data_IF_666752404768
#
_entry.id   IF_666752404768
#
_cell.length_a   1.000
_cell.length_b   1.000
_cell.length_c   1.000
_cell.angle_alpha   90.00
_cell.angle_beta   90.00
_cell.angle_gamma   90.00
#
_symmetry.space_group_name_H-M   'P 1'
#
loop_
_entity.id
_entity.type
_entity.pdbx_description
1 polymer ?
#
# COMPACT_ATOMS: atom_id res chain seq x y z
N UNK A 1 5.96 -25.80 -10.19
CA UNK A 1 5.99 -24.27 -10.74
C UNK A 1 7.26 -24.15 -11.76
N UNK A 2 7.18 -23.74 -12.67
CA UNK A 2 8.60 -23.50 -13.35
C UNK A 2 8.61 -22.01 -13.21
N UNK A 3 9.37 -21.93 -12.45
CA UNK A 3 10.42 -20.15 -11.87
C UNK A 3 11.48 -19.99 -12.82
N UNK A 4 11.72 -20.77 -13.25
CA UNK A 4 13.44 -20.12 -14.58
C UNK A 4 13.11 -19.51 -15.11
N UNK A 5 13.90 -18.35 -14.56
CA UNK A 5 14.11 -16.96 -15.22
C UNK A 5 13.92 -15.83 -14.44
N UNK A 6 13.26 -15.47 -13.58
CA UNK A 6 12.61 -14.80 -12.60
C UNK A 6 13.98 -14.63 -11.28
N UNK A 7 14.02 -13.72 -11.61
CA UNK A 7 15.26 -12.96 -11.08
C UNK A 7 14.38 -11.99 -9.86
N UNK A 8 15.26 -11.58 -8.51
CA UNK A 8 14.68 -11.05 -6.73
C UNK A 8 15.58 -10.24 -6.60
N UNK A 9 15.42 -9.08 -6.65
CA UNK A 9 16.09 -7.89 -5.73
C UNK A 9 15.67 -7.49 -5.03
N UNK A 10 16.36 -6.25 -4.01
CA UNK A 10 15.26 -5.90 -2.84
C UNK A 10 16.51 -4.31 -2.31
N UNK A 11 15.45 -3.91 -2.50
CA UNK A 11 16.39 -2.65 -1.93
C UNK A 11 16.43 -2.63 0.01
N UNK A 12 16.75 -1.48 0.79
CA UNK A 12 16.93 -1.91 2.28
C UNK A 12 15.53 -1.98 3.25
N UNK A 13 14.35 -1.05 2.25
CA UNK A 13 13.24 -0.66 3.14
C UNK A 13 12.57 -1.83 3.81
N UNK A 14 12.27 -2.78 2.84
CA UNK A 14 11.66 -3.87 3.35
C UNK A 14 11.82 -5.24 2.97
N UNK A 15 13.26 -5.99 3.13
CA UNK A 15 14.10 -6.97 3.24
C UNK A 15 13.32 -8.38 3.26
N UNK A 16 12.57 -8.07 4.37
CA UNK A 16 11.55 -9.36 5.19
C UNK A 16 10.48 -9.38 3.96
N UNK A 17 9.70 -8.74 3.27
CA UNK A 17 8.52 -8.50 2.39
C UNK A 17 9.23 -9.51 0.75
N UNK A 18 10.55 -8.86 0.90
CA UNK A 18 11.01 -9.61 -0.39
C UNK A 18 11.87 -11.14 -0.22
N UNK A 19 11.98 -11.33 0.76
CA UNK A 19 12.60 -12.90 0.93
C UNK A 19 11.06 -13.69 1.45
N UNK A 20 10.02 -13.33 1.72
CA UNK A 20 8.87 -13.96 1.66
C UNK A 20 8.14 -13.70 0.32
N UNK A 21 8.56 -12.85 -0.35
CA UNK A 21 7.96 -12.96 -1.81
C UNK A 21 8.79 -14.06 -2.56
N UNK A 22 10.38 -14.14 -2.22
CA UNK A 22 11.33 -15.03 -2.91
C UNK A 22 10.39 -16.36 -2.54
N UNK A 23 10.15 -16.33 -1.08
CA UNK A 23 10.17 -17.74 -0.57
C UNK A 23 8.98 -18.52 -1.34
N UNK A 24 7.80 -17.73 -1.77
CA UNK A 24 6.63 -18.07 -2.25
C UNK A 24 6.68 -18.43 -3.94
N UNK A 25 7.99 -17.72 -4.91
CA UNK A 25 8.15 -17.67 -6.05
C UNK A 25 9.11 -19.28 -6.15
N UNK A 26 9.30 -19.42 -4.71
CA UNK A 26 10.48 -20.68 -5.01
C UNK A 26 11.84 -20.36 -5.64
N UNK A 27 12.56 -19.15 -5.26
CA UNK A 27 13.69 -18.86 -6.01
C UNK A 27 13.97 -17.79 -4.63
N UNK A 28 15.74 -18.08 -4.80
CA UNK A 28 16.38 -17.08 -3.91
C UNK A 28 16.35 -15.45 -4.02
N UNK A 29 16.52 -14.45 -3.09
CA UNK A 29 16.97 -13.43 -2.79
C UNK A 29 18.27 -12.96 -3.83
N UNK A 30 18.40 -12.33 -4.62
CA UNK A 30 19.36 -11.84 -5.62
C UNK A 30 20.26 -11.11 -4.90
N UNK A 31 21.52 -12.00 -5.09
CA UNK A 31 23.01 -10.85 -4.49
C UNK A 31 23.61 -9.77 -5.10
N UNK A 32 23.00 -8.48 -4.34
CA UNK A 32 23.38 -7.08 -4.26
C UNK A 32 24.14 -6.47 -2.96
N UNK A 33 24.77 -6.05 -3.53
CA UNK A 33 25.29 -5.19 -2.02
C UNK A 33 24.84 -3.64 -2.01
N UNK A 34 23.90 -3.37 -1.09
CA UNK A 34 23.09 -1.81 -1.22
C UNK A 34 23.36 -1.34 0.15
N UNK A 35 24.25 -0.25 0.12
CA UNK A 35 24.93 0.40 1.10
C UNK A 35 24.85 2.10 0.65
N UNK A 36 25.36 2.36 1.50
CA UNK A 36 25.77 3.68 1.61
C UNK A 36 27.41 4.02 1.84
N UNK A 37 27.96 5.15 1.18
CA UNK A 37 29.36 5.92 1.20
C UNK A 37 29.29 6.76 2.71
N UNK A 38 30.43 6.99 3.30
CA UNK A 38 30.44 7.62 4.17
C UNK A 38 29.60 8.88 4.05
N UNK A 39 29.58 9.90 3.27
CA UNK A 39 28.78 10.82 2.90
C UNK A 39 27.35 11.08 3.00
N UNK A 40 27.07 9.44 2.69
CA UNK A 40 25.45 8.84 3.11
C UNK A 40 24.61 8.39 1.35
N UNK A 41 25.68 8.59 0.44
CA UNK A 41 25.31 8.69 -1.16
C UNK A 41 25.12 7.04 -1.35
N UNK A 42 24.26 6.72 -1.58
CA UNK A 42 23.17 5.09 -2.19
C UNK A 42 24.55 4.70 -3.04
N UNK A 43 25.47 3.45 -2.51
CA UNK A 43 26.58 2.39 -2.84
C UNK A 43 25.20 1.11 -3.53
N UNK A 44 25.59 0.48 -4.66
CA UNK A 44 24.91 -0.44 -5.30
C UNK A 44 25.76 -1.06 -6.04
N UNK A 45 26.06 -2.45 -5.79
CA UNK A 45 26.98 -3.25 -6.75
C UNK A 45 25.91 -4.89 -6.91
N UNK A 46 26.10 -4.61 -7.87
CA UNK A 46 25.52 -6.60 -8.29
C UNK A 46 26.48 -7.25 -8.11
N UNK A 47 26.13 -8.54 -7.48
CA UNK A 47 27.34 -9.53 -7.14
C UNK A 47 27.22 -10.97 -7.85
N UNK A 48 26.02 -10.77 -9.01
CA UNK A 48 25.89 -12.03 -9.64
C UNK A 48 25.58 -11.83 -11.12
N UNK A 49 25.41 -12.68 -12.14
CA UNK A 49 25.19 -12.56 -13.27
C UNK A 49 24.08 -12.58 -13.56
N UNK A 50 23.43 -11.37 -14.39
CA UNK A 50 21.85 -10.72 -14.77
C UNK A 50 21.96 -10.62 -15.76
N UNK A 51 22.94 -11.09 -17.09
CA UNK A 51 22.87 -10.80 -18.26
C UNK A 51 21.71 -11.46 -18.79
N UNK A 52 20.64 -10.56 -19.41
CA UNK A 52 19.35 -10.97 -20.56
C UNK A 52 18.70 -11.38 -19.78
N UNK A 53 18.75 -11.44 -18.38
CA UNK A 53 17.37 -12.07 -17.28
C UNK A 53 16.01 -10.99 -17.35
N UNK A 54 15.40 -11.44 -17.11
CA UNK A 54 14.01 -10.64 -16.11
C UNK A 54 14.36 -10.40 -14.73
N UNK A 55 13.85 -9.09 -14.34
CA UNK A 55 14.57 -8.77 -13.10
C UNK A 55 13.40 -7.99 -12.25
N UNK A 56 13.06 -8.27 -11.24
CA UNK A 56 12.29 -7.98 -10.09
C UNK A 56 12.75 -7.03 -9.21
N UNK A 57 12.38 -5.84 -8.87
CA UNK A 57 12.90 -4.95 -7.89
C UNK A 57 11.87 -4.45 -6.56
N UNK A 58 12.05 -5.03 -6.20
CA UNK A 58 11.22 -4.95 -4.83
C UNK A 58 11.59 -4.13 -3.57
N UNK A 59 11.29 -2.60 -3.45
CA UNK A 59 11.30 -1.32 -2.70
C UNK A 59 10.24 -0.53 -2.60
N UNK A 60 9.35 -0.35 -1.29
CA UNK A 60 9.01 0.37 -1.14
C UNK A 60 9.63 1.57 -0.80
N UNK A 61 8.58 2.50 -1.42
CA UNK A 61 8.84 4.21 -1.31
C UNK A 61 8.61 4.80 0.04
N UNK A 62 8.53 4.31 1.17
CA UNK A 62 8.38 5.18 2.54
C UNK A 62 9.39 5.39 3.03
N UNK A 63 9.42 6.02 4.45
CA UNK A 63 10.12 6.55 4.82
C UNK A 63 11.00 6.13 5.16
N UNK A 64 12.60 6.50 4.89
CA UNK A 64 12.52 7.85 5.07
C UNK A 64 12.56 7.68 3.12
N UNK A 65 11.74 8.37 2.81
CA UNK A 65 10.95 8.03 1.41
C UNK A 65 12.27 8.82 0.16
N UNK A 66 12.51 9.81 0.44
CA UNK A 66 13.51 10.68 -0.24
C UNK A 66 14.80 9.22 -0.62
N UNK A 67 15.20 8.46 0.44
CA UNK A 67 16.51 7.55 0.17
C UNK A 67 16.03 6.63 -0.24
N UNK A 68 15.08 5.95 0.12
CA UNK A 68 14.37 4.50 -0.24
C UNK A 68 13.83 4.21 -1.45
N UNK A 69 13.51 6.00 -2.14
CA UNK A 69 13.30 6.46 -3.81
C UNK A 69 14.76 6.21 -4.57
N UNK A 70 15.75 6.80 -4.02
CA UNK A 70 17.51 7.05 -4.72
C UNK A 70 17.37 5.38 -4.50
N UNK A 71 17.13 5.03 -3.73
CA UNK A 71 18.05 3.68 -3.63
C UNK A 71 17.30 2.63 -5.06
N UNK A 72 16.61 2.58 -4.99
CA UNK A 72 15.27 2.15 -6.33
C UNK A 72 16.09 2.48 -7.29
N UNK A 73 16.18 4.23 -7.37
CA UNK A 73 16.62 4.27 -8.84
C UNK A 73 18.23 4.04 -9.27
N UNK A 74 19.03 3.97 -8.10
CA UNK A 74 20.68 3.51 -8.29
C UNK A 74 20.41 1.81 -8.59
N UNK A 75 19.25 1.22 -7.89
CA UNK A 75 19.55 -0.15 -8.03
C UNK A 75 18.91 -0.43 -9.40
N UNK A 76 18.32 0.01 -10.01
CA UNK A 76 17.63 -0.06 -11.72
C UNK A 76 18.88 0.49 -12.28
N UNK A 77 19.49 0.89 -12.36
CA UNK A 77 20.97 2.02 -12.90
C UNK A 77 21.67 0.55 -12.60
N UNK A 78 21.89 0.14 -12.14
CA UNK A 78 22.79 -0.93 -11.65
C UNK A 78 22.55 -2.11 -12.87
N UNK A 79 21.37 -2.24 -12.60
CA UNK A 79 21.29 -3.88 -13.23
C UNK A 79 20.63 -3.32 -14.79
N UNK A 80 20.11 -2.43 -15.10
CA UNK A 80 20.64 -1.93 -16.44
C UNK A 80 21.79 -1.70 -17.26
N UNK A 81 22.84 -1.33 -16.83
CA UNK A 81 23.79 -1.58 -17.06
C UNK A 81 24.63 -2.82 -16.83
N UNK A 82 24.17 -3.55 -16.08
CA UNK A 82 24.51 -5.04 -15.82
C UNK A 82 23.90 -5.73 -17.14
N UNK A 83 23.36 -5.09 -18.04
CA UNK A 83 22.72 -5.68 -19.20
C UNK A 83 21.39 -6.99 -19.11
N UNK A 84 20.68 -6.61 -18.08
CA UNK A 84 19.34 -7.29 -18.13
C UNK A 84 18.94 -7.18 -19.15
N UNK A 85 17.81 -7.74 -19.13
CA UNK A 85 16.44 -7.50 -20.64
C UNK A 85 15.70 -6.83 -20.21
N UNK A 86 14.87 -7.18 -18.65
CA UNK A 86 14.01 -5.94 -18.17
C UNK A 86 14.48 -5.50 -16.67
N UNK A 87 13.70 -4.84 -16.18
CA UNK A 87 13.19 -4.26 -14.98
C UNK A 87 12.41 -3.82 -14.63
N UNK A 88 11.27 -4.88 -13.94
CA UNK A 88 10.07 -4.43 -13.43
C UNK A 88 10.70 -3.98 -12.03
N UNK A 89 10.19 -2.70 -11.63
CA UNK A 89 10.25 -2.08 -10.17
C UNK A 89 8.95 -2.45 -9.37
N UNK A 90 8.79 -3.33 -8.12
CA UNK A 90 7.63 -3.98 -7.42
C UNK A 90 7.86 -2.68 -6.22
N UNK A 91 7.05 -1.45 -6.72
CA UNK A 91 7.08 -0.56 -5.01
C UNK A 91 5.63 -1.13 -4.71
N UNK A 92 5.54 -1.56 -3.54
CA UNK A 92 4.27 -2.14 -2.80
C UNK A 92 3.40 -0.90 -1.96
N UNK A 93 4.43 0.14 -1.63
CA UNK A 93 4.02 1.54 -1.24
C UNK A 93 4.73 2.42 -1.98
N UNK A 94 3.83 2.77 -3.16
CA UNK A 94 4.24 4.31 -3.58
C UNK A 94 4.09 5.92 -2.96
N UNK A 95 5.48 6.21 -2.79
CA UNK A 95 5.64 7.25 -2.14
C UNK A 95 5.52 8.67 -2.86
N UNK A 96 5.05 9.45 -2.16
CA UNK A 96 4.73 10.75 -3.55
C UNK A 96 3.25 10.47 -3.73
N UNK A 97 2.72 9.47 -3.88
CA UNK A 97 1.11 9.21 -4.60
C UNK A 97 -0.10 10.27 -3.86
N UNK A 98 0.49 11.03 -2.61
CA UNK A 98 -0.92 12.04 -2.07
C UNK A 98 -0.71 13.19 -2.83
N UNK A 99 0.03 13.62 -3.72
CA UNK A 99 0.26 14.64 -4.24
C UNK A 99 0.14 14.52 -5.90
N UNK A 100 -0.70 13.65 -6.07
CA UNK A 100 -1.64 13.64 -7.74
C UNK A 100 -2.33 14.58 -8.56
N UNK A 101 -2.57 15.72 -8.18
CA UNK A 101 -3.34 16.35 -9.05
C UNK A 101 -2.69 18.18 -8.33
N UNK A 102 -3.04 18.74 -9.05
CA UNK A 102 -2.78 20.29 -8.51
C UNK A 102 -4.58 21.08 -8.62
N UNK A 103 -4.97 21.31 -6.90
CA UNK A 103 -6.06 22.20 -6.23
C UNK A 103 -5.90 23.30 -7.17
N UNK A 104 -7.09 23.94 -7.29
CA UNK A 104 -7.15 24.81 -8.70
C UNK A 104 -6.64 26.62 -8.02
N UNK A 105 -6.57 26.68 -6.73
CA UNK A 105 -6.03 27.57 -6.44
C UNK A 105 -4.06 28.31 -5.33
N UNK A 106 -3.56 26.56 -5.99
CA UNK A 106 -2.48 26.21 -5.53
C UNK A 106 -1.33 26.19 -6.64
N UNK A 107 0.13 26.37 -5.97
CA UNK A 107 0.94 26.50 -6.89
C UNK A 107 1.85 25.66 -6.87
N UNK A 108 1.54 24.49 -6.18
CA UNK A 108 2.25 23.09 -5.86
C UNK A 108 2.61 22.09 -7.28
N UNK A 109 3.33 21.21 -6.97
CA UNK A 109 4.30 20.28 -7.66
C UNK A 109 2.56 19.19 -7.59
N UNK A 110 3.13 18.28 -9.08
CA UNK A 110 2.51 17.14 -9.23
C UNK A 110 3.26 16.01 -8.92
N UNK A 111 3.74 15.49 -7.24
CA UNK A 111 5.11 15.02 -6.73
C UNK A 111 5.20 13.54 -7.63
N UNK A 112 3.27 12.40 -7.28
CA UNK A 112 3.13 11.71 -8.34
C UNK A 112 4.12 11.44 -9.67
N UNK A 113 3.49 12.51 -10.37
CA UNK A 113 4.32 12.64 -11.63
C UNK A 113 5.72 12.62 -11.91
N UNK A 114 6.34 13.52 -10.81
CA UNK A 114 7.51 13.62 -10.94
C UNK A 114 8.67 12.32 -10.36
N UNK A 115 8.11 11.90 -9.50
CA UNK A 115 8.44 10.48 -9.13
C UNK A 115 8.20 9.08 -10.24
N UNK A 116 7.58 9.07 -10.71
CA UNK A 116 7.13 8.17 -12.22
C UNK A 116 7.94 8.63 -12.74
N UNK A 117 8.33 9.90 -13.53
CA UNK A 117 8.95 10.30 -14.51
C UNK A 117 10.22 10.11 -13.87
N UNK A 118 11.26 10.26 -12.83
CA UNK A 118 12.67 9.50 -12.65
C UNK A 118 12.79 8.12 -12.37
N UNK A 119 11.80 7.54 -12.16
CA UNK A 119 11.54 5.67 -12.52
C UNK A 119 11.47 5.45 -14.02
N UNK A 120 11.32 6.00 -14.78
CA UNK A 120 11.13 5.34 -16.16
C UNK A 120 12.10 6.13 -16.83
N UNK A 121 13.01 6.82 -15.92
CA UNK A 121 14.06 7.40 -16.52
C UNK A 121 15.31 7.06 -16.59
N UNK A 122 15.68 6.29 -15.85
CA UNK A 122 16.73 5.47 -15.08
C UNK A 122 16.76 4.15 -15.47
N UNK A 123 15.50 3.60 -16.52
CA UNK A 123 15.41 2.81 -17.48
C UNK A 123 14.44 1.67 -17.05
N UNK A 124 13.71 2.16 -16.00
CA UNK A 124 12.44 1.17 -15.62
C UNK A 124 11.42 0.34 -17.21
N UNK A 125 11.06 -0.53 -16.90
CA UNK A 125 10.24 -1.32 -18.11
C UNK A 125 8.90 -1.64 -17.75
N UNK A 126 8.81 -1.41 -15.94
CA UNK A 126 7.29 -1.63 -15.82
C UNK A 126 7.28 -1.57 -14.02
N UNK A 127 6.00 -0.83 -14.18
CA UNK A 127 6.26 -0.92 -12.30
C UNK A 127 4.43 -1.76 -11.77
N UNK A 128 5.01 -2.26 -10.89
CA UNK A 128 3.86 -3.13 -9.95
C UNK A 128 3.94 -2.48 -8.84
N UNK A 129 2.66 -2.06 -8.02
CA UNK A 129 2.09 -1.22 -7.14
C UNK A 129 1.15 -1.66 -6.53
N UNK A 130 1.06 -1.70 -5.38
CA UNK A 130 -0.24 -1.93 -4.41
C UNK A 130 -1.21 -1.20 -4.16
N UNK A 131 -2.80 -0.75 -4.27
CA UNK A 131 -3.51 0.19 -3.98
C UNK A 131 -2.69 1.48 -3.92
N UNK A 132 -2.58 1.68 -5.38
CA UNK A 132 -1.88 3.61 -5.76
C UNK A 132 -3.17 4.30 -5.11
N UNK A 133 -2.43 5.41 -4.57
CA UNK A 133 -3.17 6.33 -4.03
C UNK A 133 -4.80 6.80 -4.46
N UNK A 134 -4.49 7.26 -6.18
CA UNK A 134 -5.27 7.84 -7.08
C UNK A 134 -5.20 6.93 -8.43
N UNK A 135 -6.19 6.40 -8.91
CA UNK A 135 -5.77 5.48 -10.08
C UNK A 135 -5.47 6.45 -11.44
N UNK A 136 -5.35 7.55 -11.43
CA UNK A 136 -5.05 8.40 -12.47
C UNK A 136 -3.65 8.46 -12.28
N UNK A 137 -3.03 8.24 -11.39
CA UNK A 137 -0.99 7.87 -10.69
C UNK A 137 -0.94 7.16 -12.81
N UNK A 138 -1.85 5.75 -12.75
CA UNK A 138 -1.41 5.18 -13.50
C UNK A 138 -1.00 5.96 -15.07
N UNK A 139 -1.82 6.94 -15.17
CA UNK A 139 -1.44 7.89 -16.47
C UNK A 139 0.05 8.59 -16.65
N UNK A 140 0.57 8.86 -15.67
CA UNK A 140 1.73 9.25 -15.16
C UNK A 140 2.59 8.44 -16.01
N UNK A 141 2.59 7.10 -16.27
CA UNK A 141 4.34 6.22 -16.81
C UNK A 141 3.32 6.16 -17.84
N UNK A 142 4.52 6.22 -19.00
CA UNK A 142 4.28 5.56 -20.37
C UNK A 142 5.08 4.34 -20.50
N UNK A 143 5.39 3.83 -19.27
CA UNK A 143 5.85 2.15 -19.59
C UNK A 143 4.38 1.78 -18.79
N UNK A 144 4.22 0.23 -18.73
CA UNK A 144 3.38 -0.66 -17.89
C UNK A 144 3.05 -0.71 -16.68
N UNK A 145 2.21 0.24 -15.85
CA UNK A 145 1.67 -0.01 -14.41
C UNK A 145 0.62 -1.25 -14.50
N UNK A 146 0.84 -1.87 -13.40
CA UNK A 146 0.27 -3.26 -12.69
C UNK A 146 -0.28 -2.42 -11.24
N UNK A 147 -1.20 -1.89 -11.24
CA UNK A 147 -2.07 -1.91 -9.70
C UNK A 147 -2.47 -2.91 -9.55
N UNK A 148 -1.90 -3.09 -8.20
CA UNK A 148 -2.70 -4.82 -8.09
C UNK A 148 -3.52 -4.04 -6.81
N UNK A 149 -4.68 -4.95 -5.98
CA UNK A 149 -5.31 -4.53 -4.97
C UNK A 149 -5.22 -5.61 -3.55
N UNK A 150 -4.77 -4.89 -2.28
CA UNK A 150 -4.66 -5.86 -1.22
C UNK A 150 -6.45 -6.79 -1.07
N UNK A 151 -7.18 -5.66 -1.90
CA UNK A 151 -8.70 -6.50 -1.44
C UNK A 151 -8.95 -8.06 -1.14
N UNK A 152 -8.09 -9.11 -1.92
CA UNK A 152 -8.59 -10.40 -1.70
C UNK A 152 -7.86 -10.53 -0.46
N UNK A 153 -6.71 -10.08 0.16
CA UNK A 153 -6.11 -10.42 1.83
C UNK A 153 -7.21 -9.73 2.46
N UNK A 154 -7.49 -8.38 2.56
CA UNK A 154 -8.30 -8.08 3.62
C UNK A 154 -9.33 -8.56 3.90
N UNK A 155 -10.48 -8.58 2.65
CA UNK A 155 -11.40 -9.42 3.07
C UNK A 155 -11.29 -10.78 3.26
N UNK A 156 -10.20 -11.72 3.09
CA UNK A 156 -10.15 -13.30 3.40
C UNK A 156 -10.35 -13.04 5.41
N UNK A 157 -9.69 -12.05 5.05
CA UNK A 157 -9.46 -11.83 7.22
C UNK A 157 -10.89 -11.29 7.77
N UNK A 158 -11.65 -10.08 6.86
CA UNK A 158 -12.67 -9.57 7.59
C UNK A 158 -13.55 -10.91 7.73
N UNK A 159 -13.70 -11.51 6.76
CA UNK A 159 -14.43 -13.08 6.82
C UNK A 159 -13.92 -13.78 8.00
N UNK A 160 -12.92 -14.45 8.06
CA UNK A 160 -12.01 -15.17 8.71
C UNK A 160 -12.19 -15.22 10.19
N UNK A 161 -13.02 -13.20 11.03
CA UNK A 161 -12.62 -12.51 12.16
C UNK A 161 -14.24 -12.20 12.21
N UNK A 162 -15.06 -11.42 11.47
CA UNK A 162 -15.71 -10.66 11.71
C UNK A 162 -17.06 -11.60 11.17
N UNK A 163 -17.26 -12.59 9.87
CA UNK A 163 -18.34 -12.97 9.25
C UNK A 163 -18.91 -12.10 8.21
N UNK A 164 -19.92 -12.46 7.97
CA UNK A 164 -20.87 -11.32 6.81
C UNK A 164 -21.59 -11.05 7.68
N UNK A 165 -22.74 -11.52 8.81
CA UNK A 165 -23.60 -10.79 9.67
C UNK A 165 -23.51 -9.91 10.28
N UNK A 166 -23.98 -9.10 10.35
CA UNK A 166 -24.08 -7.88 11.16
C UNK A 166 -23.05 -6.76 10.76
N UNK A 167 -22.74 -6.79 10.09
CA UNK A 167 -21.51 -5.99 9.50
C UNK A 167 -21.86 -4.82 8.38
N UNK A 168 -21.47 -3.59 8.64
CA UNK A 168 -21.20 -2.23 8.06
C UNK A 168 -20.07 -1.92 7.69
N UNK A 169 -19.80 -1.74 6.07
CA UNK A 169 -18.52 -1.62 5.59
C UNK A 169 -18.54 0.15 5.40
N UNK A 170 -17.54 0.87 5.90
CA UNK A 170 -17.68 2.37 6.91
C UNK A 170 -16.34 3.34 5.18
N UNK A 171 -16.71 4.09 5.10
CA UNK A 171 -15.57 4.72 4.34
C UNK A 171 -15.25 5.90 5.35
N UNK A 172 -14.39 6.29 5.81
CA UNK A 172 -13.93 7.30 6.32
C UNK A 172 -13.82 8.53 6.07
N UNK A 173 -14.32 8.56 4.68
CA UNK A 173 -14.52 9.62 3.72
C UNK A 173 -15.45 9.70 2.37
N UNK A 174 -15.93 11.15 1.89
CA UNK A 174 -16.69 10.92 0.69
C UNK A 174 -15.35 10.22 -0.74
N UNK A 175 -14.16 11.01 -0.73
CA UNK A 175 -13.26 9.82 -1.70
C UNK A 175 -12.66 8.54 -1.32
N UNK A 176 -13.01 7.95 -0.60
CA UNK A 176 -12.74 6.14 -0.31
C UNK A 176 -14.31 5.71 -0.53
N UNK A 177 -15.61 6.41 -0.92
CA UNK A 177 -16.91 5.51 -1.27
C UNK A 177 -16.71 4.23 -1.79
N UNK A 178 -16.07 4.95 -3.19
CA UNK A 178 -15.69 3.39 -4.51
C UNK A 178 -14.95 2.31 -3.56
N UNK A 179 -14.28 2.58 -3.14
CA UNK A 179 -13.26 1.49 -2.52
C UNK A 179 -13.88 0.67 -1.47
N UNK A 180 -14.56 0.91 -0.35
CA UNK A 180 -15.99 1.09 0.67
C UNK A 180 -16.81 0.06 -0.20
N UNK A 181 -17.54 0.44 -0.97
CA UNK A 181 -18.51 -0.18 -2.14
C UNK A 181 -18.19 -1.51 -2.51
N UNK A 182 -16.76 -1.02 -3.60
CA UNK A 182 -16.19 -2.79 -3.42
C UNK A 182 -15.86 -3.72 -2.34
N UNK A 183 -15.66 -3.55 -1.59
CA UNK A 183 -15.68 -4.14 -0.40
C UNK A 183 -16.74 -4.87 0.09
N UNK A 184 -17.72 -3.55 0.03
CA UNK A 184 -18.98 -4.03 0.84
C UNK A 184 -19.82 -5.14 -0.46
N UNK A 185 -19.47 -4.96 -1.91
CA UNK A 185 -20.10 -5.80 -2.62
C UNK A 185 -19.63 -7.24 -2.56
N UNK A 186 -18.11 -7.73 -2.25
CA UNK A 186 -17.71 -8.90 -1.89
C UNK A 186 -17.99 -9.25 -0.67
N UNK A 187 -18.69 -8.38 0.25
CA UNK A 187 -18.87 -9.16 1.95
C UNK A 187 -20.22 -9.13 1.66
N UNK A 188 -20.87 -10.29 1.04
CA UNK A 188 -22.52 -10.43 0.52
C UNK A 188 -23.33 -9.61 0.82
N UNK A 189 -22.79 -8.12 -0.58
CA UNK A 189 -23.90 -7.23 -0.06
C UNK A 189 -23.90 -6.39 1.39
N UNK A 190 -22.72 -6.23 1.90
CA UNK A 190 -22.87 -6.07 2.66
C UNK A 190 -23.43 -4.12 2.90
N UNK A 191 -24.45 -3.42 3.74
CA UNK A 191 -24.44 -2.29 3.63
C UNK A 191 -23.34 -1.36 3.71
N UNK A 192 -23.07 -0.03 3.35
CA UNK A 192 -22.40 0.74 3.28
C UNK A 192 -22.77 1.76 4.27
N UNK A 193 -21.92 2.49 4.77
CA UNK A 193 -21.75 4.01 5.33
C UNK A 193 -20.88 4.67 5.39
N UNK A 194 -21.17 5.91 5.25
CA UNK A 194 -19.92 6.77 4.90
C UNK A 194 -20.18 8.04 6.17
N UNK A 195 -18.99 8.53 6.51
CA UNK A 195 -18.53 9.25 6.86
C UNK A 195 -18.51 10.94 6.40
N UNK A 196 -19.27 11.94 6.24
CA UNK A 196 -19.23 12.84 5.94
C UNK A 196 -18.77 13.90 6.80
N UNK A 197 -17.23 14.32 6.60
CA UNK A 197 -16.72 15.76 7.41
C UNK A 197 -17.11 17.12 6.99
N UNK A 198 -17.81 17.66 7.71
CA UNK A 198 -18.07 19.17 7.10
C UNK A 198 -17.23 19.77 8.80
N UNK A 199 -16.69 20.81 8.10
CA UNK A 199 -16.06 22.34 8.80
C UNK A 199 -16.97 23.30 8.56
N UNK A 200 -18.21 23.81 9.51
CA UNK A 200 -19.08 24.36 8.94
C UNK A 200 -18.49 26.19 9.10
N UNK A 201 -17.16 26.15 9.81
CA UNK A 201 -16.26 27.54 9.57
C UNK A 201 -14.96 27.26 10.05
N UNK A 202 -13.86 27.64 9.64
CA UNK A 202 -12.51 27.50 9.86
C UNK A 202 -12.35 28.23 11.64
N UNK A 203 -11.74 27.36 11.90
CA UNK A 203 -11.24 27.24 13.78
C UNK A 203 -12.89 26.73 14.71
N UNK A 204 -13.93 25.74 14.43
CA UNK A 204 -14.92 25.00 14.23
C UNK A 204 -14.36 23.55 14.98
N UNK A 205 -15.64 22.87 15.69
CA UNK A 205 -15.45 21.33 15.89
C UNK A 205 -15.53 21.00 14.43
N UNK A 206 -14.88 19.94 14.01
CA UNK A 206 -15.40 18.80 12.48
C UNK A 206 -16.55 18.00 13.19
N UNK A 207 -17.48 18.81 12.43
CA UNK A 207 -18.96 17.69 12.66
C UNK A 207 -18.95 16.39 11.50
N UNK A 208 -19.03 15.30 12.29
CA UNK A 208 -18.68 13.96 11.30
C UNK A 208 -20.50 13.86 11.27
N UNK A 209 -21.01 13.36 9.81
CA UNK A 209 -22.42 13.27 9.90
C UNK A 209 -22.14 11.50 8.92
N UNK A 210 -22.75 10.84 10.04
CA UNK A 210 -22.45 9.23 9.30
C UNK A 210 -23.86 9.25 8.75
N UNK A 211 -23.98 8.82 7.15
CA UNK A 211 -24.89 8.20 6.34
C UNK A 211 -24.78 7.10 6.46
N UNK A 212 -26.03 6.20 6.89
CA UNK A 212 -26.10 4.91 7.16
C UNK A 212 -26.10 3.90 8.44
N UNK A 213 -26.93 3.08 9.01
CA UNK A 213 -27.39 2.43 9.75
C UNK A 213 -26.48 1.70 10.63
N UNK A 214 -25.24 2.44 11.58
CA UNK A 214 -24.55 1.44 12.49
C UNK A 214 -24.88 0.89 13.81
N UNK A 215 -26.10 1.15 14.42
CA UNK A 215 -26.52 0.76 15.72
C UNK A 215 -26.58 -0.77 15.75
N UNK A 216 -25.80 -1.31 17.11
CA UNK A 216 -25.39 -2.27 17.14
C UNK A 216 -24.80 -3.20 16.31
N UNK A 217 -24.06 -3.20 14.85
CA UNK A 217 -23.70 -3.04 14.25
C UNK A 217 -21.71 -3.50 14.09
N UNK A 218 -21.15 -4.54 13.84
CA UNK A 218 -20.31 -4.08 13.01
C UNK A 218 -18.97 -3.45 12.02
N UNK A 219 -18.93 -2.55 12.21
CA UNK A 219 -18.42 -1.44 11.53
C UNK A 219 -17.09 -1.40 10.95
N UNK A 220 -16.92 -1.96 9.75
CA UNK A 220 -15.45 -1.90 9.09
C UNK A 220 -15.08 -0.79 8.18
N UNK A 221 -14.42 0.07 8.74
CA UNK A 221 -14.03 1.14 8.35
C UNK A 221 -12.89 0.62 6.82
N UNK A 222 -12.63 0.91 5.85
CA UNK A 222 -11.58 1.36 4.87
C UNK A 222 -10.65 1.80 4.61
N UNK A 223 -9.89 1.96 4.20
CA UNK A 223 -8.59 3.37 4.02
C UNK A 223 -7.72 2.41 3.16
N UNK A 224 -6.65 3.50 1.96
CA UNK A 224 -5.39 3.01 1.39
C UNK A 224 -4.65 3.38 3.03
N UNK A 225 -4.59 4.06 3.18
CA UNK A 225 -3.66 5.11 3.99
C UNK A 225 -3.90 5.34 5.00
N UNK A 226 -3.13 4.95 6.42
CA UNK A 226 -2.92 5.43 7.49
C UNK A 226 -2.34 5.85 7.88
N UNK A 227 -1.70 7.52 8.23
CA UNK A 227 -0.47 8.10 8.61
C UNK A 227 -0.76 8.50 9.95
N UNK A 228 -1.13 9.85 10.11
CA UNK A 228 -1.25 9.94 11.40
C UNK A 228 -2.36 9.08 12.18
N UNK A 229 -3.52 8.25 12.25
CA UNK A 229 -4.03 7.93 12.24
C UNK A 229 -5.40 8.91 13.03
N UNK A 230 -5.68 9.88 13.10
CA UNK A 230 -6.11 11.00 13.41
C UNK A 230 -7.80 10.91 12.96
N UNK A 231 -7.91 10.70 11.48
CA UNK A 231 -9.12 10.64 10.71
C UNK A 231 -10.11 9.62 11.01
N UNK A 232 -9.16 8.07 11.15
CA UNK A 232 -9.76 6.82 11.36
C UNK A 232 -10.26 7.09 13.16
N UNK A 233 -9.19 7.41 13.99
CA UNK A 233 -9.93 7.27 15.04
C UNK A 233 -10.93 8.30 15.39
N UNK A 234 -11.39 9.45 15.00
CA UNK A 234 -12.55 10.37 15.11
C UNK A 234 -13.57 9.67 14.29
N UNK A 235 -13.33 8.95 13.20
CA UNK A 235 -14.24 7.99 12.98
C UNK A 235 -14.84 7.19 13.68
N UNK A 236 -13.91 6.43 14.23
CA UNK A 236 -14.16 5.24 15.38
C UNK A 236 -14.86 5.75 16.46
N UNK A 237 -14.70 6.91 16.77
CA UNK A 237 -15.56 7.94 17.95
C UNK A 237 -16.75 8.07 17.64
N UNK A 238 -17.00 8.78 16.45
CA UNK A 238 -18.38 8.89 15.91
C UNK A 238 -19.09 7.70 15.86
N UNK A 239 -18.82 6.70 15.26
CA UNK A 239 -19.26 4.97 14.97
C UNK A 239 -20.27 4.86 16.78
N UNK A 240 -18.92 4.65 17.71
CA UNK A 240 -19.15 4.10 18.88
C UNK A 240 -20.07 4.77 19.26
N UNK A 241 -20.38 6.10 19.13
CA UNK A 241 -21.83 7.12 19.69
C UNK A 241 -22.87 6.74 18.93
N UNK A 242 -22.69 6.51 17.72
CA UNK A 242 -23.89 5.79 17.29
C UNK A 242 -24.47 4.60 17.43
N UNK A 243 -23.94 3.87 18.39
CA UNK A 243 -24.11 2.45 18.93
C UNK A 243 -22.83 1.85 18.45
N UNK A 244 -22.60 1.94 17.53
CA UNK A 244 -22.18 0.73 17.19
C UNK A 244 -21.17 -0.21 17.43
N UNK A 245 -21.13 -1.64 17.41
CA UNK A 245 -20.80 -2.68 18.29
C UNK A 245 -19.35 -2.72 18.80
N UNK A 246 -19.00 -2.77 17.31
CA UNK A 246 -17.52 -3.22 17.30
C UNK A 246 -17.27 -1.93 15.60
N UNK A 247 -15.83 -1.51 15.81
CA UNK A 247 -15.10 -0.93 15.19
C UNK A 247 -13.64 -0.93 14.93
N UNK A 248 -13.47 -1.85 13.87
CA UNK A 248 -12.50 -2.35 13.14
C UNK A 248 -11.95 -1.34 11.86
N UNK A 249 -10.66 -1.57 11.78
CA UNK A 249 -10.29 -0.75 10.45
C UNK A 249 -9.38 -1.60 9.60
N UNK A 250 -9.56 -1.33 8.38
CA UNK A 250 -8.35 -2.01 7.63
C UNK A 250 -8.06 -1.22 6.62
N UNK A 251 -6.51 -0.58 6.63
CA UNK A 251 -5.69 0.00 5.74
C UNK A 251 -4.86 -0.84 5.04
N UNK A 252 -4.59 -0.26 3.52
CA UNK A 252 -3.43 -1.14 2.74
C UNK A 252 -1.87 -0.65 3.05
N UNK A 253 -1.33 0.35 3.56
CA UNK A 253 -0.28 1.33 3.84
C UNK A 253 -0.38 1.82 5.43
N UNK A 254 0.27 1.24 6.16
CA UNK A 254 0.76 1.48 7.32
C UNK A 254 1.65 2.74 7.38
N UNK A 255 1.68 3.64 7.35
CA UNK A 255 2.44 4.91 7.22
C UNK A 255 3.12 5.54 8.71
N UNK A 256 1.83 5.47 9.36
CA UNK A 256 2.32 5.63 11.09
C UNK A 256 2.68 6.40 11.73
N UNK A 257 2.83 7.67 10.74
CA UNK A 257 3.64 8.69 11.15
C UNK A 257 2.97 9.75 12.20
N UNK A 258 4.52 10.51 12.77
CA UNK A 258 3.72 11.04 14.21
C UNK A 258 3.02 10.49 15.25
N UNK A 259 2.01 11.37 15.92
CA UNK A 259 1.88 10.55 17.04
C UNK A 259 0.53 9.41 16.50
N UNK A 260 0.51 8.36 15.58
CA UNK A 260 -0.37 7.50 15.27
C UNK A 260 -0.59 6.58 15.78
N UNK A 261 0.49 5.76 16.73
CA UNK A 261 0.70 4.62 17.88
C UNK A 261 -0.22 5.49 19.02
N UNK A 262 0.17 6.40 19.48
CA UNK A 262 -0.69 7.17 20.64
C UNK A 262 -2.50 7.36 20.32
N UNK A 263 -2.63 7.80 19.18
CA UNK A 263 -4.03 8.21 18.85
C UNK A 263 -4.48 6.38 18.48
N UNK A 264 -4.18 5.48 17.96
CA UNK A 264 -5.11 4.21 17.81
C UNK A 264 -5.06 3.73 19.04
N UNK A 265 -3.67 3.97 20.04
CA UNK A 265 -3.94 3.24 21.84
C UNK A 265 -5.29 3.81 22.26
N UNK A 266 -4.81 4.89 22.60
CA UNK A 266 -6.23 6.09 22.93
C UNK A 266 -7.59 6.07 22.47
N UNK A 267 -7.41 5.21 21.06
CA UNK A 267 -9.02 5.48 20.44
C UNK A 267 -10.36 4.56 20.78
N UNK A 268 -11.61 5.17 20.49
CA UNK A 268 -12.76 3.96 21.04
C UNK A 268 -12.44 3.04 19.13
N UNK A 269 -11.44 2.54 18.36
CA UNK A 269 -11.38 1.76 17.76
C UNK A 269 -10.99 0.54 18.54
N UNK A 270 -11.33 -0.50 17.40
CA UNK A 270 -11.54 -1.83 18.49
C UNK A 270 -10.05 -2.63 17.88
N UNK A 271 -9.53 -2.64 16.74
CA UNK A 271 -8.82 -3.24 15.96
C UNK A 271 -7.99 -2.42 14.76
N UNK A 272 -7.18 -1.74 14.70
CA UNK A 272 -6.12 -1.79 13.06
C UNK A 272 -6.28 -2.37 12.39
N UNK A 273 -6.29 -3.01 11.21
CA UNK A 273 -5.72 -4.43 10.36
C UNK A 273 -5.27 -3.94 9.03
N UNK A 274 -3.50 -3.87 9.11
CA UNK A 274 -2.53 -3.33 7.48
C UNK A 274 -1.90 -4.48 7.10
N UNK A 275 -1.35 -4.02 5.89
CA UNK A 275 -0.90 -4.89 5.61
C UNK A 275 0.53 -4.52 5.28
N UNK A 276 1.51 -5.66 5.04
CA UNK A 276 3.11 -5.38 5.31
C UNK A 276 3.98 -4.96 4.34
N UNK A 277 2.58 -4.22 3.13
CA UNK A 277 3.63 -2.99 1.93
C UNK A 277 4.62 -1.82 2.08
N UNK A 278 4.55 -1.61 3.92
CA UNK A 278 5.46 -0.77 4.80
C UNK A 278 5.85 -1.42 6.13
N UNK A 279 7.28 -1.22 6.01
CA UNK A 279 7.20 -2.50 7.47
C UNK A 279 6.86 -1.55 8.81
N UNK A 280 6.54 -2.31 10.05
CA UNK A 280 5.95 -1.63 10.90
C UNK A 280 6.87 -1.43 11.81
N UNK A 281 7.42 0.05 12.53
CA UNK A 281 8.26 0.20 13.31
C UNK A 281 8.21 -0.61 14.66
N UNK A 282 9.10 -0.91 15.41
CA UNK A 282 8.93 -1.67 16.72
C UNK A 282 7.42 -1.31 17.37
N UNK A 283 7.74 -0.24 17.53
CA UNK A 283 6.23 0.72 18.38
C UNK A 283 4.94 0.52 18.38
N UNK A 284 4.90 -0.12 16.76
CA UNK A 284 3.81 -0.43 15.80
C UNK A 284 3.52 -1.71 16.32
N UNK A 285 4.64 -2.76 16.31
CA UNK A 285 4.65 -4.02 16.78
C UNK A 285 4.16 -4.20 18.30
N UNK A 286 4.75 -3.25 18.60
CA UNK A 286 4.54 -3.27 20.13
C UNK A 286 3.08 -3.22 20.79
N UNK A 287 2.11 -2.43 19.54
CA UNK A 287 0.93 -2.16 19.83
C UNK A 287 -0.01 -2.72 19.70
N UNK A 288 -0.89 -3.49 20.56
CA UNK A 288 -1.88 -4.60 20.63
C UNK A 288 -2.48 -4.40 20.15
N UNK A 289 -3.25 -3.59 19.33
CA UNK A 289 -4.19 -3.12 18.58
C UNK A 289 -4.04 -2.74 17.25
N UNK A 290 -2.70 -3.42 17.05
CA UNK A 290 -2.33 -3.29 15.31
C UNK A 290 -2.18 -4.69 15.03
N UNK A 291 -2.35 -5.42 14.02
CA UNK A 291 -2.16 -6.47 13.43
C UNK A 291 -2.29 -6.24 12.15
N UNK A 292 -0.84 -7.03 11.40
CA UNK A 292 -0.71 -6.93 10.18
C UNK A 292 -1.16 -8.02 9.89
N UNK A 293 -1.41 -8.18 7.67
CA UNK A 293 -1.34 -9.16 7.13
C UNK A 293 -0.48 -9.18 5.75
N UNK A 294 0.27 -9.96 5.46
CA UNK A 294 1.37 -10.37 4.56
C UNK A 294 0.39 -10.09 2.77
N UNK A 295 1.12 -8.86 1.82
CA UNK A 295 0.85 -9.41 0.71
C UNK A 295 1.54 -10.51 -0.29
N UNK A 296 2.35 -10.76 0.53
CA UNK A 296 3.47 -11.79 -0.25
C UNK A 296 3.26 -12.64 -0.95
N UNK A 297 2.27 -12.77 -1.44
CA UNK A 297 1.31 -13.99 -2.15
C UNK A 297 0.96 -13.47 -3.07
N UNK A 298 0.32 -12.44 -2.78
CA UNK A 298 -0.26 -11.62 -3.84
C UNK A 298 0.54 -10.77 -4.94
N UNK A 299 1.78 -10.39 -4.06
CA UNK A 299 3.19 -9.84 -5.34
C UNK A 299 3.63 -10.90 -5.85
N UNK A 300 4.06 -11.89 -5.17
CA UNK A 300 4.51 -13.19 -5.84
C UNK A 300 3.83 -14.05 -7.07
N UNK A 301 2.55 -14.09 -6.85
CA UNK A 301 1.73 -14.46 -7.87
C UNK A 301 1.18 -13.77 -9.30
N UNK A 302 0.95 -12.48 -8.80
CA UNK A 302 1.50 -11.18 -9.82
C UNK A 302 3.06 -11.53 -10.62
N UNK A 303 4.22 -11.03 -9.62
CA UNK A 303 5.20 -11.01 -10.62
C UNK A 303 5.33 -12.64 -11.78
N UNK A 304 4.52 -13.65 -11.08
CA UNK A 304 5.03 -15.28 -11.89
C UNK A 304 3.91 -14.73 -13.25
N UNK A 305 2.90 -13.84 -12.68
CA UNK A 305 1.94 -14.07 -14.30
C UNK A 305 2.61 -12.79 -14.92
N UNK A 306 3.17 -11.89 -14.55
CA UNK A 306 4.11 -10.78 -15.56
C UNK A 306 4.90 -11.78 -16.06
N UNK A 307 5.62 -12.34 -15.78
CA UNK A 307 6.96 -13.27 -16.04
C UNK A 307 6.48 -14.17 -17.37
N UNK A 308 4.91 -14.84 -17.26
CA UNK A 308 4.54 -16.13 -18.17
C UNK A 308 3.53 -15.26 -18.71
N UNK A 309 3.53 -13.94 -19.05
CA UNK A 309 2.48 -13.54 -19.91
C UNK A 309 1.28 -13.51 -19.32
N UNK A 310 0.81 -14.28 -18.69
CA UNK A 310 -0.54 -14.38 -17.87
C UNK A 310 -1.07 -13.33 -17.71
N UNK A 311 -2.56 -12.99 -17.19
CA UNK A 311 -3.86 -11.90 -16.80
C UNK A 311 -3.51 -11.94 -15.42
N UNK A 312 -2.87 -10.35 -15.19
CA UNK A 312 -2.87 -10.03 -13.90
C UNK A 312 -3.76 -9.45 -13.41
N UNK A 313 -5.68 -9.12 -14.19
CA UNK A 313 -6.43 -8.43 -13.86
C UNK A 313 -7.39 -9.56 -13.52
N UNK A 314 -6.94 -11.16 -13.78
CA UNK A 314 -7.62 -12.38 -13.21
C UNK A 314 -7.65 -12.49 -12.03
N UNK A 315 -6.83 -11.65 -11.51
CA UNK A 315 -6.48 -12.05 -10.00
C UNK A 315 -7.59 -11.04 -8.95
N UNK A 316 -8.47 -9.80 -10.11
CA UNK A 316 -9.76 -9.22 -8.81
C UNK A 316 -10.70 -9.92 -9.88
N UNK A 317 -11.39 -10.36 -8.78
CA UNK A 317 -12.99 -10.81 -9.29
C UNK A 317 -14.11 -9.15 -8.85
N UNK A 318 -14.09 -8.64 -10.24
CA UNK A 318 -15.18 -8.11 -10.06
C UNK A 318 -16.02 -8.04 -8.79
#
# INVERSE_FOLDING_TARGET
>A
MKTDGILVFAGNAHRALAQSVCKQLGVPLGKALVGKFSDGEVQVEIEENVRRQEVFVIQPTCAPTAENFMELLVLVDALKRASVASVTAVVPYFGYARQDRRPRSARVPITAKVAAKMIQAVGCDRVLTVDVHADQIQGFFDIPLDNVYSSPVLLADVWRHHGTKNIIVVSPDVGGVVRARAIAKRLDDADLAIIDKRRPRPNEATVMNIIGDVEGKTCVLVDDIVDTAGTLCAAAAALKQRGAAKVVAYCTHPVLSGPAIANIQNSAMDELVVTDTIPLSEAAKGCGRIRQLSVAELLAETMRRISFGESVSSLYID
#
